data_IF_168557055764
#
_entry.id   IF_168557055764
#
_cell.length_a   1.000
_cell.length_b   1.000
_cell.length_c   1.000
_cell.angle_alpha   90.00
_cell.angle_beta   90.00
_cell.angle_gamma   90.00
#
_symmetry.space_group_name_H-M   'P 1'
#
loop_
_entity.id
_entity.type
_entity.pdbx_description
1 polymer ?
#
# COMPACT_ATOMS: atom_id res chain seq x y z
N UNK A 1 15.72 15.53 8.97
CA UNK A 1 15.44 15.72 10.69
C UNK A 1 15.43 14.25 11.01
N UNK A 2 15.83 13.14 12.41
CA UNK A 2 15.63 12.31 12.32
C UNK A 2 14.22 12.26 13.23
N UNK A 3 13.55 11.28 13.04
CA UNK A 3 11.84 11.79 13.11
C UNK A 3 11.72 11.14 15.01
N UNK A 4 11.10 12.20 15.89
CA UNK A 4 11.20 12.31 16.89
C UNK A 4 11.08 11.05 17.42
N UNK A 5 11.15 10.22 18.53
CA UNK A 5 10.59 9.25 19.63
C UNK A 5 9.30 9.03 18.98
N UNK A 6 8.64 10.23 19.48
CA UNK A 6 6.90 10.92 19.52
C UNK A 6 6.07 10.65 18.35
N UNK A 7 6.91 10.78 17.16
CA UNK A 7 6.50 10.53 15.97
C UNK A 7 6.23 9.09 15.55
N UNK A 8 7.13 8.10 15.75
CA UNK A 8 6.96 7.18 15.75
C UNK A 8 6.18 6.16 16.95
N UNK A 9 5.94 6.55 17.72
CA UNK A 9 4.77 6.04 18.92
C UNK A 9 3.72 6.52 18.34
N UNK A 10 3.18 7.57 18.47
CA UNK A 10 2.34 8.09 17.33
C UNK A 10 2.06 6.93 16.25
N UNK A 11 2.73 6.89 14.87
CA UNK A 11 2.17 5.96 14.07
C UNK A 11 2.37 4.47 14.45
N UNK A 12 3.28 3.89 15.64
CA UNK A 12 2.35 2.76 15.85
C UNK A 12 1.46 2.87 16.16
N UNK A 13 0.86 3.52 17.52
CA UNK A 13 -0.66 3.97 17.71
C UNK A 13 -1.74 3.96 16.76
N UNK A 14 -1.43 4.53 16.17
CA UNK A 14 -2.27 4.69 14.82
C UNK A 14 -2.95 3.82 13.74
N UNK A 15 -1.28 3.00 13.66
CA UNK A 15 -1.33 1.56 12.90
C UNK A 15 -1.81 0.40 13.77
N UNK A 16 -1.65 0.50 15.06
CA UNK A 16 -2.40 -0.30 15.35
C UNK A 16 -3.81 -0.04 15.92
N UNK A 17 -4.63 0.54 15.60
CA UNK A 17 -5.87 1.22 16.45
C UNK A 17 -6.77 0.97 14.94
N UNK A 18 -6.06 1.47 13.77
CA UNK A 18 -6.24 0.67 12.03
C UNK A 18 -6.02 -0.41 11.76
N UNK A 19 -5.57 -1.31 11.78
CA UNK A 19 -5.54 -2.72 12.15
C UNK A 19 -6.38 -3.05 13.01
N UNK A 20 -6.27 -3.12 13.79
CA UNK A 20 -7.69 -3.63 14.74
C UNK A 20 -9.04 -3.41 14.20
N UNK A 21 -9.27 -2.35 14.11
CA UNK A 21 -10.76 -1.78 13.24
C UNK A 21 -11.12 -2.30 12.24
N UNK A 22 -10.12 -2.73 11.19
CA UNK A 22 -9.90 -3.31 9.94
C UNK A 22 -10.11 -5.36 10.21
N UNK A 23 -9.37 -5.84 11.25
CA UNK A 23 -9.44 -7.39 12.00
C UNK A 23 -11.20 -7.49 12.21
N UNK A 24 -11.49 -6.00 13.08
CA UNK A 24 -12.97 -6.52 13.78
C UNK A 24 -13.84 -6.16 12.86
N UNK A 25 -13.75 -5.64 11.87
CA UNK A 25 -14.97 -5.37 10.91
C UNK A 25 -14.83 -6.57 9.89
N UNK A 26 -13.49 -7.29 9.39
CA UNK A 26 -13.07 -8.48 8.46
C UNK A 26 -14.47 -9.44 8.64
N UNK A 27 -14.85 -9.89 10.11
CA UNK A 27 -16.05 -10.45 9.66
C UNK A 27 -17.34 -10.02 9.03
N UNK A 28 -17.51 -8.80 8.76
CA UNK A 28 -18.83 -8.05 8.21
C UNK A 28 -18.21 -7.99 7.04
N UNK A 29 -17.42 -8.06 6.41
CA UNK A 29 -17.23 -8.59 4.54
C UNK A 29 -16.87 -9.85 3.99
N UNK A 30 -17.33 -9.27 2.63
CA UNK A 30 -16.81 -10.45 1.56
C UNK A 30 -15.84 -10.68 1.79
N UNK A 31 -14.91 -11.62 1.56
CA UNK A 31 -13.84 -12.19 1.26
C UNK A 31 -12.62 -10.89 0.41
N UNK A 32 -13.39 -10.39 -0.27
CA UNK A 32 -12.40 -9.80 -1.50
C UNK A 32 -12.79 -8.16 -1.32
N UNK A 33 -13.69 -7.94 -0.56
CA UNK A 33 -13.60 -6.34 0.67
C UNK A 33 -13.13 -6.52 1.79
N UNK A 34 -12.84 -7.41 2.52
CA UNK A 34 -11.79 -7.84 3.26
C UNK A 34 -10.17 -7.52 2.67
N UNK A 35 -9.79 -8.08 2.24
CA UNK A 35 -8.64 -8.21 1.39
C UNK A 35 -8.63 -6.76 0.75
N UNK A 36 -9.58 -5.91 0.40
CA UNK A 36 -9.17 -4.84 0.01
C UNK A 36 -8.88 -3.87 0.77
N UNK A 37 -9.93 -3.82 1.99
CA UNK A 37 -9.67 -2.90 3.15
C UNK A 37 -8.38 -2.79 3.75
N UNK A 38 -8.04 -4.33 3.92
CA UNK A 38 -6.64 -5.02 4.98
C UNK A 38 -5.40 -4.15 3.83
N UNK A 39 -5.75 -4.49 2.35
CA UNK A 39 -4.70 -3.70 1.75
C UNK A 39 -4.30 -2.70 1.61
N UNK A 40 -5.45 -1.86 1.77
CA UNK A 40 -5.12 -0.43 1.31
C UNK A 40 -4.54 -0.17 3.24
N UNK A 41 -5.07 -0.73 4.58
CA UNK A 41 -4.85 -0.24 5.88
C UNK A 41 -3.00 -0.44 6.01
N UNK A 42 -2.79 -1.84 5.48
CA UNK A 42 -1.70 -1.96 5.36
C UNK A 42 -0.54 -1.36 4.66
N UNK A 43 -0.85 -1.01 3.43
CA UNK A 43 0.23 0.10 2.82
C UNK A 43 0.01 1.22 3.23
N UNK A 44 -0.84 2.28 3.75
CA UNK A 44 -1.03 3.25 4.81
C UNK A 44 0.07 3.26 6.23
N UNK A 45 0.19 2.02 7.16
CA UNK A 45 0.48 1.90 8.05
C UNK A 45 1.98 1.91 7.45
N UNK A 46 2.49 0.99 6.50
CA UNK A 46 3.99 0.55 6.26
C UNK A 46 4.59 2.77 5.60
N UNK A 47 3.55 2.77 5.21
CA UNK A 47 3.95 4.21 4.73
C UNK A 47 4.38 5.73 6.30
N UNK A 48 3.59 5.06 7.22
CA UNK A 48 3.75 6.15 8.75
C UNK A 48 5.11 4.81 8.98
N UNK A 49 5.36 3.84 9.17
CA UNK A 49 6.59 3.07 9.83
C UNK A 49 7.90 3.79 8.87
N UNK A 50 7.48 3.77 7.33
CA UNK A 50 8.98 4.20 6.30
C UNK A 50 9.15 5.74 6.63
N UNK A 51 8.39 6.74 6.91
CA UNK A 51 8.66 8.08 7.35
C UNK A 51 9.12 8.25 8.89
N UNK A 52 8.52 7.48 9.61
CA UNK A 52 9.14 7.40 11.03
C UNK A 52 10.79 6.95 11.24
N UNK A 53 10.99 6.19 10.08
CA UNK A 53 12.54 5.88 10.13
C UNK A 53 12.56 4.19 10.28
N UNK A 54 11.53 3.67 10.55
CA UNK A 54 11.27 2.01 10.40
C UNK A 54 11.33 1.40 9.33
N UNK A 55 12.60 1.43 8.96
CA UNK A 55 12.35 0.81 6.89
C UNK A 55 12.21 -0.84 7.36
N UNK A 56 12.92 -1.32 7.92
CA UNK A 56 12.19 -3.06 8.50
C UNK A 56 10.80 -3.19 8.54
N UNK A 57 10.50 -2.84 9.52
CA UNK A 57 8.62 -2.74 9.61
C UNK A 57 8.47 -2.21 8.32
N UNK A 58 8.48 -1.21 7.83
CA UNK A 58 7.39 -0.83 6.57
C UNK A 58 8.08 -1.65 5.32
N UNK A 59 9.33 -2.15 5.37
CA UNK A 59 9.40 -3.06 3.91
C UNK A 59 8.32 -4.51 4.30
N UNK A 60 8.32 -5.10 5.26
CA UNK A 60 7.35 -6.51 5.55
C UNK A 60 5.99 -6.31 5.22
N UNK A 61 5.44 -5.13 5.70
CA UNK A 61 4.06 -4.45 5.16
C UNK A 61 4.31 -4.27 3.88
N UNK A 62 4.66 -3.64 3.24
CA UNK A 62 4.97 -3.49 1.94
C UNK A 62 5.16 -4.67 0.90
N UNK A 63 5.84 -5.71 1.46
CA UNK A 63 5.92 -7.12 0.45
C UNK A 63 4.72 -7.87 1.24
N UNK A 64 3.99 -7.60 1.84
CA UNK A 64 2.40 -8.39 2.60
C UNK A 64 1.44 -7.76 1.64
N UNK A 65 1.20 -6.76 0.88
CA UNK A 65 0.64 -6.28 -0.31
C UNK A 65 1.03 -6.47 -1.58
N UNK A 66 2.24 -6.79 -1.93
CA UNK A 66 3.06 -6.79 -3.37
C UNK A 66 3.49 -7.85 -3.70
N UNK A 67 3.86 -8.87 -2.74
CA UNK A 67 3.60 -10.16 -3.54
C UNK A 67 2.65 -11.06 -3.16
N UNK A 68 1.42 -10.60 -2.82
CA UNK A 68 0.12 -11.11 -3.29
C UNK A 68 0.26 -11.80 -4.55
N UNK A 69 0.09 -13.21 -4.49
CA UNK A 69 0.12 -14.29 -5.52
C UNK A 69 -1.52 -14.37 -5.99
N UNK A 70 -1.61 -13.36 -6.58
CA UNK A 70 -3.30 -13.58 -7.74
C UNK A 70 -3.12 -14.76 -8.47
N UNK A 71 -4.23 -15.36 -8.47
CA UNK A 71 -4.27 -16.21 -9.42
C UNK A 71 -4.68 -15.74 -10.90
N UNK A 72 -4.37 -16.03 -11.77
CA UNK A 72 -4.00 -15.18 -13.42
C UNK A 72 -5.35 -15.77 -14.20
N UNK A 73 -6.34 -16.26 -13.82
CA UNK A 73 -7.84 -15.88 -14.60
C UNK A 73 -8.67 -15.03 -14.25
N UNK A 74 -8.68 -14.06 -13.07
CA UNK A 74 -9.72 -13.05 -13.23
C UNK A 74 -9.06 -11.71 -13.39
N UNK A 75 -9.42 -10.50 -13.75
CA UNK A 75 -9.29 -9.39 -13.93
C UNK A 75 -9.00 -8.52 -13.04
N UNK A 76 -8.15 -7.38 -12.35
CA UNK A 76 -7.33 -7.04 -11.61
C UNK A 76 -9.27 -6.03 -11.04
N UNK A 77 -9.68 -5.99 -9.47
CA UNK A 77 -10.18 -5.09 -9.14
C UNK A 77 -9.53 -3.98 -9.21
N UNK A 78 -10.01 -2.53 -10.03
CA UNK A 78 -8.87 -1.57 -10.12
C UNK A 78 -9.15 -0.74 -8.63
N UNK A 79 -9.93 -1.22 -7.84
CA UNK A 79 -8.95 -0.69 -6.58
C UNK A 79 -8.00 -0.92 -6.00
N UNK A 80 -8.07 -2.47 -5.73
CA UNK A 80 -6.94 -3.57 -5.69
C UNK A 80 -5.64 -3.17 -6.51
N UNK A 81 -5.49 -2.51 -7.96
CA UNK A 81 -4.71 -2.48 -8.78
C UNK A 81 -4.11 -1.12 -8.44
N UNK A 82 -4.84 -0.23 -7.93
CA UNK A 82 -4.72 1.10 -7.26
C UNK A 82 -3.75 1.54 -5.84
N UNK A 83 -4.52 0.20 -5.18
CA UNK A 83 -3.51 0.22 -3.78
C UNK A 83 -2.67 -0.36 -3.58
N UNK A 84 -2.19 -1.85 -5.04
CA UNK A 84 -0.85 -2.34 -5.13
C UNK A 84 0.17 -1.29 -5.88
N UNK A 85 -0.28 -0.39 -7.08
CA UNK A 85 0.65 0.08 -8.04
C UNK A 85 0.86 1.15 -6.57
N UNK A 86 0.34 2.28 -5.71
CA UNK A 86 0.70 2.84 -4.64
C UNK A 86 1.82 2.33 -3.39
N UNK A 87 1.11 0.90 -2.74
CA UNK A 87 2.45 0.67 -2.46
C UNK A 87 3.85 0.29 -3.13
N UNK A 88 4.12 -0.36 -3.85
CA UNK A 88 5.05 -0.41 -5.14
C UNK A 88 5.70 0.48 -5.23
N UNK A 89 5.24 2.22 -4.97
CA UNK A 89 5.53 3.22 -5.22
C UNK A 89 6.41 3.86 -4.09
N UNK A 90 5.73 3.61 -2.78
CA UNK A 90 6.27 3.63 -1.68
C UNK A 90 7.12 2.97 -0.62
N UNK A 91 7.00 1.49 -1.23
CA UNK A 91 7.95 0.65 -1.26
C UNK A 91 9.54 0.71 -1.98
N UNK A 92 9.12 1.69 -3.20
CA UNK A 92 10.10 1.79 -3.83
C UNK A 92 11.26 3.04 -3.52
N UNK A 93 10.25 4.34 -3.16
CA UNK A 93 11.49 5.28 -2.20
C UNK A 93 11.68 4.79 -0.99
N UNK A 94 10.81 3.86 -0.44
CA UNK A 94 11.56 3.48 0.95
C UNK A 94 13.32 2.84 0.48
N UNK A 95 12.92 1.98 -0.56
CA UNK A 95 14.31 1.37 -0.81
C UNK A 95 15.30 1.97 -1.57
N UNK A 96 15.15 3.54 -2.31
CA UNK A 96 15.99 4.19 -2.68
C UNK A 96 16.60 5.37 -1.22
N UNK A 97 15.73 5.24 -0.10
CA UNK A 97 15.69 6.13 0.96
C UNK A 97 16.88 4.97 2.18
N UNK A 98 16.83 3.65 1.67
CA UNK A 98 17.75 2.63 2.61
C UNK A 98 18.99 1.96 2.10
N UNK A 99 20.59 2.65 2.72
CA UNK A 99 21.26 2.69 2.32
C UNK A 99 21.57 0.99 0.56
N UNK A 100 22.39 1.20 -0.21
CA UNK A 100 22.50 -0.18 -1.10
C UNK A 100 21.03 -0.89 -1.69
N UNK A 101 19.63 -0.39 -1.86
CA UNK A 101 18.70 -1.29 -2.07
C UNK A 101 18.05 -0.30 -3.46
N UNK A 102 19.00 0.71 -3.84
CA UNK A 102 18.70 1.33 -5.08
C UNK A 102 17.96 0.93 -6.54
N UNK A 103 18.72 -0.37 -6.83
CA UNK A 103 18.57 -1.40 -7.92
C UNK A 103 17.05 -2.26 -7.12
N UNK A 104 16.85 -2.42 -6.17
CA UNK A 104 15.26 -2.74 -5.51
C UNK A 104 14.26 -1.77 -5.95
N UNK A 105 14.85 -0.84 -5.31
CA UNK A 105 13.29 0.55 -5.32
C UNK A 105 13.15 0.95 -6.89
N UNK A 106 14.21 0.62 -7.92
CA UNK A 106 13.97 0.57 -9.17
C UNK A 106 13.01 -0.45 -10.31
N UNK A 107 13.49 -1.57 -9.83
CA UNK A 107 12.42 -2.69 -9.81
C UNK A 107 11.09 -2.64 -9.36
N UNK A 108 11.18 -2.06 -8.42
CA UNK A 108 9.30 -1.81 -7.74
C UNK A 108 8.86 -0.23 -8.59
N UNK A 109 9.64 0.53 -9.31
CA UNK A 109 8.87 1.33 -9.80
C UNK A 109 8.50 1.02 -11.40
N UNK A 110 9.37 -0.30 -11.47
CA UNK A 110 9.27 -0.62 -12.96
C UNK A 110 7.94 -1.38 -13.14
N UNK A 111 7.54 -2.05 -11.77
CA UNK A 111 6.47 -2.96 -11.62
C UNK A 111 4.99 -2.14 -11.04
N UNK A 112 5.27 -1.01 -10.91
CA UNK A 112 4.33 0.39 -10.48
C UNK A 112 3.86 0.49 -11.82
N UNK A 113 4.76 1.14 -12.50
CA UNK A 113 4.01 1.60 -13.72
C UNK A 113 3.60 0.72 -15.00
N UNK A 114 3.59 -0.99 -14.52
CA UNK A 114 3.53 -2.25 -15.28
C UNK A 114 1.61 -2.05 -14.35
N UNK A 115 1.92 -1.68 -13.69
CA UNK A 115 0.13 -1.79 -12.78
C UNK A 115 -0.42 -0.51 -13.86
N UNK A 116 -0.02 0.44 -13.24
CA UNK A 116 -0.97 1.70 -13.91
C UNK A 116 -0.96 1.44 -15.59
N UNK A 117 0.21 0.84 -16.24
CA UNK A 117 -0.47 0.71 -17.75
C UNK A 117 -1.39 -0.35 -18.03
N UNK A 118 -2.13 -1.27 -17.09
CA UNK A 118 -2.86 -2.22 -17.38
C UNK A 118 -4.31 -1.58 -16.75
N UNK A 119 -4.39 -0.39 -16.04
CA UNK A 119 -5.37 0.39 -15.54
C UNK A 119 -5.95 1.29 -16.58
N UNK A 120 -7.44 0.74 -16.90
CA UNK A 120 -8.16 1.38 -17.98
C UNK A 120 -8.47 3.11 -17.46
N UNK A 121 -8.57 3.57 -18.67
CA UNK A 121 -7.88 5.23 -18.93
C UNK A 121 -8.72 6.17 -17.67
N UNK A 122 -9.88 5.68 -17.13
CA UNK A 122 -10.67 6.40 -15.80
C UNK A 122 -9.56 6.40 -14.29
N UNK A 123 -8.63 5.25 -14.31
CA UNK A 123 -8.18 4.93 -13.13
C UNK A 123 -6.74 5.18 -13.58
N UNK A 124 -5.99 5.35 -14.86
CA UNK A 124 -4.82 5.56 -14.69
C UNK A 124 -4.36 7.15 -14.55
N UNK A 125 -3.33 6.70 -13.76
CA UNK A 125 -2.41 7.81 -12.89
C UNK A 125 -3.29 8.92 -12.00
N UNK A 126 -4.61 8.08 -12.03
CA UNK A 126 -5.46 8.72 -10.31
C UNK A 126 -4.44 8.40 -9.12
N UNK A 127 -4.94 9.19 -8.17
CA UNK A 127 -4.02 8.48 -6.77
C UNK A 127 -5.70 7.85 -5.68
N UNK A 128 -4.70 6.60 -5.47
CA UNK A 128 -5.54 5.63 -4.16
C UNK A 128 -6.28 6.29 -3.05
N UNK A 129 -5.76 7.78 -2.70
CA UNK A 129 -6.47 8.26 -1.51
C UNK A 129 -7.65 8.55 -2.28
N UNK A 130 -7.79 9.16 -3.03
CA UNK A 130 -9.34 9.63 -3.75
C UNK A 130 -10.37 8.36 -4.17
N UNK A 131 -9.68 6.96 -4.37
CA UNK A 131 -10.25 5.89 -4.95
C UNK A 131 -11.81 5.46 -4.30
N UNK A 132 -12.19 5.50 -2.98
CA UNK A 132 -13.04 6.21 -2.53
C UNK A 132 -14.28 7.05 -2.96
N UNK A 133 -13.93 7.81 -3.67
CA UNK A 133 -14.49 9.36 -4.34
C UNK A 133 -14.91 9.28 -5.50
N UNK A 134 -13.97 8.44 -6.19
CA UNK A 134 -14.39 7.73 -7.24
C UNK A 134 -15.17 7.08 -7.93
N UNK A 135 -15.65 6.19 -6.59
CA UNK A 135 -17.08 4.94 -7.20
C UNK A 135 -18.42 6.12 -7.64
N UNK A 136 -18.18 7.38 -6.74
CA UNK A 136 -19.66 8.29 -6.87
C UNK A 136 -19.46 9.30 -8.37
N UNK A 137 -18.94 9.23 -9.03
CA UNK A 137 -18.23 10.09 -9.74
C UNK A 137 -17.85 9.36 -11.82
N UNK A 138 -17.99 8.21 -11.47
CA UNK A 138 -18.03 7.48 -12.77
C UNK A 138 -19.55 6.89 -13.81
#
# INVERSE_FOLDING_TARGET
>A
ETPSSSSLQMASQFAKEALSLVEKQQSHWDGNEARRMLHRALSLVALCYSRAGSAVTAEGLFQTVTEENRSNDAPEDPFHALTRREALRYYADLCHDWEKREADGDKLRQRSADVNSKLGDGWRDKTAIFSGLWFYTL
#
